data_IF_561147990685
#
_entry.id   IF_561147990685
#
_cell.length_a   1.000
_cell.length_b   1.000
_cell.length_c   1.000
_cell.angle_alpha   90.00
_cell.angle_beta   90.00
_cell.angle_gamma   90.00
#
_symmetry.space_group_name_H-M   'P 1'
#
loop_
_entity.id
_entity.type
_entity.pdbx_description
1 polymer ?
#
# COMPACT_ATOMS: atom_id res chain seq x y z
N UNK A 1 19.07 -11.21 -16.86
CA UNK A 1 19.54 -9.67 -16.49
C UNK A 1 18.58 -8.64 -17.16
N UNK A 2 17.87 -7.95 -16.13
CA UNK A 2 17.12 -6.94 -17.11
C UNK A 2 18.39 -5.43 -17.04
N UNK A 3 18.12 -4.94 -18.15
CA UNK A 3 18.65 -4.00 -17.99
C UNK A 3 18.56 -2.99 -16.96
N UNK A 4 19.64 -2.60 -16.36
CA UNK A 4 19.73 -1.12 -15.82
C UNK A 4 19.63 -0.11 -16.70
N UNK A 5 18.52 0.90 -17.00
CA UNK A 5 18.78 1.87 -17.66
C UNK A 5 19.72 2.83 -17.18
N UNK A 6 20.99 2.67 -17.57
CA UNK A 6 21.63 3.42 -17.37
C UNK A 6 21.72 5.42 -17.92
N UNK A 7 21.36 5.87 -16.42
CA UNK A 7 21.12 7.18 -16.39
C UNK A 7 22.34 8.07 -16.54
N UNK A 8 22.77 8.91 -17.50
CA UNK A 8 24.44 9.61 -17.58
C UNK A 8 24.37 10.19 -15.66
N UNK A 9 25.49 10.21 -15.37
CA UNK A 9 25.90 10.82 -14.11
C UNK A 9 25.41 11.60 -13.80
N UNK A 10 25.42 13.05 -14.29
CA UNK A 10 24.78 14.31 -13.93
C UNK A 10 23.16 13.84 -13.86
N UNK A 11 22.78 13.44 -14.74
CA UNK A 11 20.95 13.04 -14.44
C UNK A 11 20.65 12.35 -13.34
N UNK A 12 21.91 11.38 -13.01
CA UNK A 12 21.50 10.28 -11.59
C UNK A 12 21.41 11.38 -10.11
N UNK A 13 22.21 12.59 -9.98
CA UNK A 13 22.46 13.00 -9.37
C UNK A 13 21.00 14.30 -8.82
N UNK A 14 20.99 14.67 -9.84
CA UNK A 14 19.56 15.54 -9.91
C UNK A 14 18.19 14.22 -9.68
N UNK A 15 18.38 13.47 -10.25
CA UNK A 15 16.99 12.44 -10.11
C UNK A 15 17.21 11.58 -8.90
N UNK A 16 17.94 11.38 -7.64
CA UNK A 16 18.55 11.36 -6.30
C UNK A 16 18.11 12.48 -5.85
N UNK A 17 18.33 13.81 -6.03
CA UNK A 17 17.93 14.89 -5.52
C UNK A 17 16.40 15.27 -5.11
N UNK A 18 15.91 15.00 -6.47
CA UNK A 18 14.36 14.84 -6.53
C UNK A 18 13.39 13.62 -6.05
N UNK A 19 14.48 12.36 -5.97
CA UNK A 19 13.56 11.73 -4.92
C UNK A 19 13.59 11.95 -3.80
N UNK A 20 14.41 12.84 -2.90
CA UNK A 20 14.86 12.98 -1.96
C UNK A 20 13.63 13.82 -1.10
N UNK A 21 13.38 14.78 -2.32
CA UNK A 21 12.17 15.61 -1.84
C UNK A 21 10.90 15.32 -2.12
N UNK A 22 10.64 14.30 -3.23
CA UNK A 22 9.48 13.67 -3.05
C UNK A 22 9.38 12.89 -1.87
N UNK A 23 10.34 11.68 -1.34
CA UNK A 23 10.11 11.47 0.12
C UNK A 23 9.62 12.39 0.61
N UNK A 24 10.27 13.65 0.80
CA UNK A 24 9.84 14.73 2.25
C UNK A 24 8.25 14.53 2.05
N UNK A 25 7.89 15.14 0.49
CA UNK A 25 6.86 14.88 0.04
C UNK A 25 5.32 13.84 0.79
N UNK A 26 6.38 12.97 0.91
CA UNK A 26 5.45 11.46 1.11
C UNK A 26 5.05 11.47 2.60
N UNK A 27 5.86 11.96 3.41
CA UNK A 27 6.08 11.98 4.92
C UNK A 27 4.97 13.57 5.27
N UNK A 28 4.44 14.23 4.28
CA UNK A 28 3.87 15.13 4.80
C UNK A 28 1.77 14.64 4.20
N UNK A 29 1.30 14.54 5.67
CA UNK A 29 -0.10 14.09 5.78
C UNK A 29 -1.23 14.40 4.50
N UNK A 30 -1.28 15.56 4.40
CA UNK A 30 -2.61 16.19 3.46
C UNK A 30 -1.61 15.97 2.27
N UNK A 31 -0.40 16.22 1.72
CA UNK A 31 0.30 16.12 0.19
C UNK A 31 -0.10 14.53 -0.45
N UNK A 32 -0.07 13.31 0.91
CA UNK A 32 0.06 11.84 0.36
C UNK A 32 -1.35 11.71 0.59
N UNK A 33 -2.38 12.14 1.13
CA UNK A 33 -3.58 11.73 1.13
C UNK A 33 -4.38 12.27 -0.22
N UNK A 34 -3.84 13.61 -0.48
CA UNK A 34 -3.77 14.23 -1.85
C UNK A 34 -3.80 13.36 -3.17
N UNK A 35 -2.49 13.21 -2.84
CA UNK A 35 -1.72 12.15 -4.09
C UNK A 35 -2.38 10.72 -4.40
N UNK A 36 -3.03 9.93 -3.46
CA UNK A 36 -3.77 8.85 -3.60
C UNK A 36 -5.24 9.19 -4.16
N UNK A 37 -5.75 9.94 -3.64
CA UNK A 37 -7.32 10.52 -3.99
C UNK A 37 -6.85 11.16 -5.30
N UNK A 38 -5.68 11.75 -5.79
CA UNK A 38 -6.16 11.97 -6.85
C UNK A 38 -5.51 10.99 -7.80
N UNK A 39 -4.66 9.88 -7.88
CA UNK A 39 -4.43 8.73 -8.74
C UNK A 39 -5.78 7.83 -8.91
N UNK A 40 -6.61 7.95 -7.86
CA UNK A 40 -7.59 6.92 -7.86
C UNK A 40 -8.73 7.32 -8.42
N UNK A 41 -8.69 9.04 -8.30
CA UNK A 41 -9.46 9.90 -9.29
C UNK A 41 -9.61 8.91 -10.91
N UNK A 42 -8.60 8.63 -11.77
CA UNK A 42 -8.20 8.62 -12.48
C UNK A 42 -8.93 7.15 -13.28
N UNK A 43 -9.76 7.33 -14.46
CA UNK A 43 -10.05 6.31 -15.01
C UNK A 43 -9.19 5.05 -15.57
N UNK A 44 -8.06 5.92 -15.97
CA UNK A 44 -7.17 4.98 -16.19
C UNK A 44 -5.83 4.16 -15.48
N UNK A 45 -6.27 4.58 -14.25
CA UNK A 45 -5.57 3.79 -13.17
C UNK A 45 -6.37 2.95 -12.78
N UNK A 46 -5.43 1.76 -13.23
CA UNK A 46 -6.13 0.05 -13.01
C UNK A 46 -5.74 -0.29 -11.87
N UNK A 47 -6.55 -1.77 -11.73
CA UNK A 47 -6.77 -2.22 -10.09
C UNK A 47 -4.95 -2.84 -9.96
N UNK A 48 -3.69 -2.93 -11.44
CA UNK A 48 -2.63 -3.60 -10.86
C UNK A 48 -1.82 -2.11 -10.30
N UNK A 49 -2.13 -0.79 -11.14
CA UNK A 49 -1.90 0.24 -10.43
C UNK A 49 -1.98 0.53 -9.26
N UNK A 50 -3.08 0.09 -8.61
CA UNK A 50 -3.62 0.43 -7.40
C UNK A 50 -3.00 -0.23 -6.53
N UNK A 51 -2.68 -1.85 -6.95
CA UNK A 51 -1.65 -2.65 -6.01
C UNK A 51 -0.20 -1.90 -5.84
N UNK A 52 0.66 -1.44 -7.19
CA UNK A 52 1.96 -1.47 -7.29
C UNK A 52 1.75 -0.05 -6.09
N UNK A 53 0.93 1.07 -6.28
CA UNK A 53 1.25 2.33 -5.67
C UNK A 53 1.00 2.02 -3.76
N UNK A 54 0.56 1.23 -3.35
CA UNK A 54 -0.36 0.51 -1.87
C UNK A 54 1.00 -0.09 -1.64
N UNK A 55 1.98 -1.03 -2.31
CA UNK A 55 2.94 -1.77 -1.81
C UNK A 55 4.20 -1.04 -1.86
N UNK A 56 4.43 0.04 -2.75
CA UNK A 56 5.46 1.16 -2.43
C UNK A 56 5.38 1.80 -1.85
N UNK A 57 4.50 2.96 -1.55
CA UNK A 57 4.00 3.68 -0.42
C UNK A 57 4.02 3.09 0.72
N UNK A 58 3.45 2.02 1.01
CA UNK A 58 4.05 0.81 2.32
C UNK A 58 5.28 0.65 2.77
N UNK A 59 6.31 0.35 1.47
CA UNK A 59 7.74 0.18 1.54
C UNK A 59 8.21 1.72 1.91
N UNK A 60 7.77 2.37 1.26
CA UNK A 60 8.36 3.58 1.63
C UNK A 60 8.11 4.15 3.37
N UNK A 61 7.10 3.79 3.94
CA UNK A 61 6.29 4.04 5.08
C UNK A 61 6.87 2.99 6.14
N UNK A 62 7.61 1.99 5.55
CA UNK A 62 7.57 0.82 6.83
C UNK A 62 8.36 1.35 7.93
N UNK A 63 9.62 2.32 8.06
CA UNK A 63 10.25 2.43 9.33
C UNK A 63 9.27 3.34 9.71
N UNK A 64 7.93 3.81 9.77
CA UNK A 64 7.31 5.02 10.08
C UNK A 64 5.63 4.67 9.87
N UNK A 65 5.47 3.41 10.59
CA UNK A 65 3.90 2.66 10.99
C UNK A 65 3.34 3.40 11.92
N UNK A 66 3.91 3.97 12.71
CA UNK A 66 2.61 5.10 12.90
C UNK A 66 2.03 5.87 12.38
N UNK A 67 2.65 6.99 11.38
CA UNK A 67 2.13 7.64 10.60
C UNK A 67 1.74 7.38 9.34
N UNK A 68 1.87 5.54 8.91
CA UNK A 68 1.33 4.94 8.28
C UNK A 68 -0.07 4.65 8.63
N UNK A 69 0.02 4.11 9.68
CA UNK A 69 -0.97 3.90 10.28
C UNK A 69 -2.44 5.37 10.30
N UNK A 70 -2.14 6.52 10.33
CA UNK A 70 -2.63 7.37 10.67
C UNK A 70 -3.46 8.22 9.26
N UNK A 71 -2.31 7.84 7.75
CA UNK A 71 -2.62 7.71 6.72
C UNK A 71 -3.99 7.17 6.46
N UNK A 72 -3.60 6.02 6.81
CA UNK A 72 -4.60 4.59 6.26
C UNK A 72 -5.96 4.61 7.45
N UNK A 73 -5.80 4.95 8.10
CA UNK A 73 -7.10 5.54 9.29
C UNK A 73 -8.33 6.26 8.06
N UNK A 74 -7.53 7.58 8.00
CA UNK A 74 -8.10 8.67 7.07
C UNK A 74 -9.08 8.16 5.60
N UNK A 75 -7.84 7.32 5.19
CA UNK A 75 -8.07 7.23 3.96
C UNK A 75 -9.54 5.49 3.88
N UNK A 76 -9.36 5.07 5.15
CA UNK A 76 -10.70 4.44 5.56
C UNK A 76 -12.00 5.03 5.46
N UNK A 77 -11.49 5.97 6.45
CA UNK A 77 -12.93 6.63 6.66
C UNK A 77 -13.27 7.45 5.62
N UNK A 78 -12.56 8.16 4.57
CA UNK A 78 -12.98 8.34 3.39
C UNK A 78 -13.65 7.10 2.39
N UNK A 79 -12.96 5.90 2.62
CA UNK A 79 -14.13 5.07 2.19
C UNK A 79 -15.12 4.41 2.32
N UNK A 80 -15.23 4.81 3.85
CA UNK A 80 -17.03 4.58 4.66
C UNK A 80 -17.91 5.33 4.25
N UNK A 81 -16.78 6.83 4.10
CA UNK A 81 -18.17 8.04 3.71
C UNK A 81 -18.49 7.50 2.44
N UNK A 82 -17.86 7.34 1.53
CA UNK A 82 -18.40 7.51 -0.14
C UNK A 82 -19.09 6.49 0.05
N UNK A 83 -19.18 5.04 0.40
CA UNK A 83 -19.64 3.64 0.53
C UNK A 83 -21.09 4.05 0.76
N UNK A 84 -21.48 5.05 1.63
CA UNK A 84 -22.66 5.39 2.38
C UNK A 84 -23.30 6.47 1.90
N UNK A 85 -22.48 6.93 0.80
CA UNK A 85 -23.41 8.30 0.29
C UNK A 85 -23.35 7.78 -1.35
N UNK A 86 -22.72 6.89 -1.64
CA UNK A 86 -23.35 6.09 -3.06
C UNK A 86 -24.22 4.66 -2.55
N UNK A 87 -24.96 5.23 -1.23
CA UNK A 87 -26.15 4.07 -0.98
C UNK A 87 -25.31 2.63 -1.44
N UNK A 88 -24.35 2.51 -0.88
CA UNK A 88 -24.25 0.89 -1.14
C UNK A 88 -24.33 -0.19 -0.20
N UNK A 89 -24.51 -1.35 -0.34
CA UNK A 89 -24.91 -2.22 1.00
C UNK A 89 -23.45 -2.38 1.69
N UNK A 90 -23.67 -2.24 3.58
CA UNK A 90 -22.21 -2.01 3.78
C UNK A 90 -21.68 -3.35 3.32
N UNK A 91 -22.38 -4.36 3.76
CA UNK A 91 -21.70 -5.65 3.77
C UNK A 91 -20.94 -5.64 2.54
N UNK A 92 -20.65 -4.64 1.34
CA UNK A 92 -20.33 -5.06 0.55
C UNK A 92 -18.80 -3.97 0.52
N UNK A 93 -18.61 -3.29 1.73
CA UNK A 93 -17.51 -2.27 2.12
C UNK A 93 -16.22 -3.58 2.25
N UNK A 94 -15.20 -3.01 2.00
CA UNK A 94 -13.84 -4.09 2.02
C UNK A 94 -13.72 -5.54 1.38
N UNK A 95 -14.89 -6.01 0.80
CA UNK A 95 -14.84 -7.33 0.36
C UNK A 95 -14.46 -7.82 -0.94
N UNK A 96 -13.66 -6.59 -1.55
CA UNK A 96 -13.47 -6.99 -2.96
C UNK A 96 -11.79 -6.83 -3.13
N UNK A 97 -11.10 -5.68 -2.17
CA UNK A 97 -9.87 -4.98 -2.57
C UNK A 97 -9.50 -4.04 -2.78
N UNK A 98 -10.49 -3.43 -3.55
CA UNK A 98 -10.45 -3.12 -5.01
C UNK A 98 -9.88 -1.13 -4.61
N UNK A 99 -9.58 -0.83 -3.58
CA UNK A 99 -8.94 1.05 -3.45
C UNK A 99 -7.53 0.30 -3.09
N UNK A 100 -7.07 1.87 -3.17
CA UNK A 100 -5.65 1.35 -2.44
C UNK A 100 -5.42 1.22 -1.25
N UNK A 101 -6.61 2.56 -0.25
CA UNK A 101 -6.19 2.00 1.10
C UNK A 101 -6.65 -0.15 1.54
N UNK A 102 -8.07 0.00 0.94
CA UNK A 102 -7.65 -1.49 0.88
C UNK A 102 -6.45 -2.45 0.89
N UNK A 103 -5.40 -2.15 -0.03
CA UNK A 103 -4.57 -2.65 -0.39
C UNK A 103 -3.08 -2.62 0.49
N UNK A 104 -3.20 -1.29 1.02
CA UNK A 104 -2.56 -0.71 2.17
C UNK A 104 -2.93 -1.11 3.59
N UNK A 105 -4.07 -1.63 3.80
CA UNK A 105 -4.47 -2.25 4.65
C UNK A 105 -3.90 -3.98 4.66
N UNK A 106 -4.02 -4.66 3.86
CA UNK A 106 -3.44 -5.49 3.57
C UNK A 106 -1.90 -5.71 3.65
N UNK A 107 -0.83 -5.07 3.15
CA UNK A 107 0.31 -4.47 3.46
C UNK A 107 0.50 -4.20 4.88
N UNK A 108 -0.51 -3.49 5.63
CA UNK A 108 -0.01 -2.84 7.17
C UNK A 108 -0.37 -4.52 7.67
N UNK A 109 -1.17 -5.09 7.92
CA UNK A 109 -1.22 -6.54 8.63
C UNK A 109 -0.35 -7.83 8.10
N UNK A 110 0.47 -7.65 6.81
CA UNK A 110 1.72 -8.10 6.59
C UNK A 110 2.65 -7.99 7.23
N UNK A 111 2.84 -6.30 7.92
CA UNK A 111 4.36 -6.05 8.29
C UNK A 111 3.76 -6.68 10.01
N UNK A 112 2.67 -5.97 10.22
CA UNK A 112 2.39 -6.32 11.91
C UNK A 112 2.29 -8.05 12.33
N UNK A 113 1.74 -8.99 11.41
CA UNK A 113 1.45 -10.58 11.38
C UNK A 113 2.74 -11.22 11.35
N UNK A 114 3.78 -10.49 10.73
CA UNK A 114 4.81 -11.52 10.20
C UNK A 114 5.37 -11.79 11.69
N UNK A 115 5.69 -11.34 12.87
CA UNK A 115 5.96 -11.96 14.37
C UNK A 115 4.87 -12.96 14.26
N UNK A 116 3.97 -13.34 14.76
CA UNK A 116 2.68 -14.11 14.68
C UNK A 116 2.93 -15.19 13.62
N UNK A 117 2.96 -14.65 12.02
CA UNK A 117 3.16 -15.86 11.32
C UNK A 117 4.65 -16.84 11.59
N UNK A 118 5.68 -15.95 11.91
CA UNK A 118 6.83 -16.84 12.24
C UNK A 118 6.92 -17.61 13.69
N UNK A 119 6.33 -17.00 14.85
CA UNK A 119 6.00 -17.63 16.04
C UNK A 119 5.03 -18.74 16.09
N UNK A 120 4.01 -18.70 15.22
CA UNK A 120 2.87 -19.16 16.38
C UNK A 120 1.92 -19.92 14.80
N UNK A 121 1.82 -18.78 13.82
CA UNK A 121 0.70 -19.63 12.58
C UNK A 121 1.77 -20.58 11.81
N UNK A 122 3.07 -20.62 11.97
CA UNK A 122 3.99 -20.66 10.28
C UNK A 122 3.94 -22.22 10.15
N UNK A 123 4.35 -23.30 11.60
CA UNK A 123 4.27 -24.52 11.93
C UNK A 123 2.96 -25.20 11.14
N UNK A 124 2.10 -24.84 11.90
CA UNK A 124 0.65 -25.04 12.00
C UNK A 124 0.68 -25.35 10.06
N UNK A 125 0.75 -24.42 9.81
CA UNK A 125 0.35 -23.65 8.33
C UNK A 125 1.02 -24.44 7.02
N UNK A 126 2.44 -24.63 7.77
CA UNK A 126 3.53 -25.73 7.02
C UNK A 126 3.10 -27.52 7.03
N UNK A 127 2.67 -27.85 8.15
CA UNK A 127 2.09 -28.99 8.31
C UNK A 127 1.09 -29.68 7.57
N UNK A 128 0.21 -28.39 7.46
CA UNK A 128 -1.15 -28.71 6.54
C UNK A 128 -0.88 -28.59 4.84
N UNK A 129 0.47 -27.86 4.86
CA UNK A 129 0.99 -27.59 3.37
C UNK A 129 0.99 -28.93 2.96
N UNK A 130 2.35 -29.35 3.84
CA UNK A 130 2.83 -30.68 3.93
C UNK A 130 2.01 -31.72 3.75
N UNK A 131 1.04 -31.86 4.25
CA UNK A 131 -0.24 -32.84 4.03
C UNK A 131 -1.17 -33.21 3.01
N UNK A 132 -1.42 -31.85 2.19
CA UNK A 132 -2.10 -31.52 1.28
C UNK A 132 -1.44 -31.94 0.23
N UNK A 133 -0.06 -32.19 0.03
CA UNK A 133 0.72 -32.03 -1.17
C UNK A 133 1.73 -33.70 -1.24
N UNK A 134 1.15 -34.30 -0.41
CA UNK A 134 1.06 -36.16 -0.29
C UNK A 134 0.42 -36.50 -1.22
#
# INVERSE_FOLDING_TARGET
PFPLVQVPGYRQERVEKGLKLFAQLINNEVFLLSFIRTLESQRSFSMRDRGNVASLIMTVLQSKLEYATDVLKQLLADLIDKNLESKNHPKLLLRRTESVAEKMLTNWFTFLLYKFLKECAGEPLFSLFCAIKQ
#
